data_IF_357443878130
#
_entry.id   IF_357443878130
#
_cell.length_a   1.000
_cell.length_b   1.000
_cell.length_c   1.000
_cell.angle_alpha   90.00
_cell.angle_beta   90.00
_cell.angle_gamma   90.00
#
_symmetry.space_group_name_H-M   'P 1'
#
loop_
_entity.id
_entity.type
_entity.pdbx_description
1 polymer ?
#
# COMPACT_ATOMS: atom_id res chain seq x y z
N UNK A 1 -10.00 0.29 1.77
CA UNK A 1 -11.15 0.32 2.67
C UNK A 1 -11.75 -0.96 1.25
N UNK A 2 -11.34 -0.61 0.22
CA UNK A 2 -11.78 -1.57 -1.06
C UNK A 2 -11.70 -3.03 -0.93
N UNK A 3 -10.63 -3.17 -0.56
CA UNK A 3 -10.26 -4.52 -0.67
C UNK A 3 -10.22 -4.91 1.06
N UNK A 4 -10.57 -4.38 1.93
CA UNK A 4 -11.33 -5.32 3.02
C UNK A 4 -12.96 -5.22 2.95
N UNK A 5 -13.84 -4.51 1.94
CA UNK A 5 -15.04 -4.89 1.58
C UNK A 5 -15.21 -5.93 0.85
N UNK A 6 -14.39 -6.35 -0.24
CA UNK A 6 -14.01 -7.67 -0.82
C UNK A 6 -14.11 -8.75 0.06
N UNK A 7 -12.95 -8.92 1.08
CA UNK A 7 -13.01 -9.78 1.57
C UNK A 7 -13.74 -10.20 2.63
N UNK A 8 -14.46 -9.06 3.31
CA UNK A 8 -16.28 -9.07 3.88
C UNK A 8 -16.83 -9.68 3.17
N UNK A 9 -16.97 -9.50 1.93
CA UNK A 9 -18.03 -9.75 0.88
C UNK A 9 -17.63 -11.19 1.17
N UNK A 10 -16.10 -11.75 0.72
CA UNK A 10 -16.22 -13.60 0.31
C UNK A 10 -16.65 -13.96 1.55
N UNK A 11 -15.82 -13.46 3.01
CA UNK A 11 -16.73 -13.98 4.25
C UNK A 11 -18.10 -14.45 4.23
N UNK A 12 -18.48 -13.56 3.94
CA UNK A 12 -20.39 -13.84 4.11
C UNK A 12 -20.98 -14.34 2.96
N UNK A 13 -20.35 -14.96 2.18
CA UNK A 13 -21.01 -15.60 0.55
C UNK A 13 -20.39 -16.62 0.63
N UNK A 14 -19.03 -16.81 0.68
CA UNK A 14 -18.33 -18.09 0.10
C UNK A 14 -18.82 -19.64 0.34
N UNK A 15 -19.65 -19.56 1.34
CA UNK A 15 -20.28 -20.67 1.45
C UNK A 15 -21.42 -21.21 -0.01
N UNK A 16 -21.98 -19.82 -0.22
CA UNK A 16 -22.89 -20.84 -1.44
C UNK A 16 -21.94 -20.95 -2.50
N UNK A 17 -20.93 -21.02 -2.72
CA UNK A 17 -20.24 -21.19 -4.19
C UNK A 17 -19.56 -22.40 -3.39
N UNK A 18 -19.50 -22.98 -1.75
CA UNK A 18 -19.36 -24.33 -1.58
C UNK A 18 -17.46 -24.06 -0.76
N UNK A 19 -17.32 -23.12 -0.59
CA UNK A 19 -16.02 -22.56 0.31
C UNK A 19 -16.30 -22.20 1.67
N UNK A 20 -15.35 -22.59 2.83
CA UNK A 20 -15.84 -22.49 4.00
C UNK A 20 -15.04 -20.57 4.77
N UNK A 21 -15.94 -19.95 4.72
CA UNK A 21 -15.53 -18.98 5.12
C UNK A 21 -15.16 -18.89 6.91
N UNK A 22 -14.76 -19.85 7.66
CA UNK A 22 -13.91 -19.94 8.43
C UNK A 22 -12.60 -20.16 8.30
N UNK A 23 -12.11 -20.79 6.80
CA UNK A 23 -10.78 -21.25 5.99
C UNK A 23 -10.40 -20.30 4.85
N UNK A 24 -10.42 -19.10 5.79
CA UNK A 24 -9.87 -17.79 4.28
C UNK A 24 -8.45 -17.40 4.61
N UNK A 25 -7.60 -17.99 3.23
CA UNK A 25 -6.43 -17.44 3.16
C UNK A 25 -6.33 -16.19 2.22
N UNK A 26 -5.10 -15.09 3.07
CA UNK A 26 -4.86 -14.08 1.61
C UNK A 26 -3.67 -14.78 1.69
N UNK A 27 -3.37 -14.29 -0.08
CA UNK A 27 -1.94 -14.15 0.15
C UNK A 27 -1.79 -13.17 -1.55
N UNK A 28 -0.28 -12.75 -1.38
CA UNK A 28 -0.16 -12.01 -2.44
C UNK A 28 1.58 -11.69 -2.28
N UNK A 29 1.83 -11.26 -3.47
CA UNK A 29 3.62 -10.81 -3.76
C UNK A 29 3.70 -9.74 -3.92
N UNK A 30 4.77 -8.87 -3.64
CA UNK A 30 5.24 -7.59 -3.68
C UNK A 30 4.20 -6.78 -2.80
N UNK A 31 3.47 -5.79 -3.67
CA UNK A 31 2.75 -4.86 -3.67
C UNK A 31 1.33 -5.83 -3.17
N UNK A 32 0.71 -6.68 -3.33
CA UNK A 32 0.19 -7.80 -2.77
C UNK A 32 0.24 -7.99 -1.55
N UNK A 33 1.47 -8.69 -1.30
CA UNK A 33 2.25 -8.66 -0.08
C UNK A 33 2.03 -7.80 1.16
N UNK A 34 2.71 -6.84 0.59
CA UNK A 34 2.76 -5.34 1.86
C UNK A 34 0.86 -5.38 2.00
N UNK A 35 0.05 -5.82 1.32
CA UNK A 35 -1.61 -5.30 1.42
C UNK A 35 -2.06 -6.35 2.31
N UNK A 36 -1.64 -7.37 2.05
CA UNK A 36 -2.20 -8.72 2.95
C UNK A 36 -1.50 -8.29 4.22
N UNK A 37 -0.27 -8.60 4.29
CA UNK A 37 0.51 -7.89 5.38
C UNK A 37 -0.24 -6.61 6.57
N UNK A 38 -0.43 -5.41 5.65
CA UNK A 38 -1.50 -4.34 6.14
C UNK A 38 -2.89 -4.67 6.16
N UNK A 39 -3.34 -5.67 6.34
CA UNK A 39 -5.21 -6.47 6.31
C UNK A 39 -4.72 -7.18 7.40
N UNK A 40 -3.85 -7.73 7.53
CA UNK A 40 -3.46 -8.63 8.97
C UNK A 40 -3.40 -7.50 10.03
N UNK A 41 -2.46 -6.88 9.93
CA UNK A 41 -2.29 -5.56 10.99
C UNK A 41 -3.89 -4.93 11.25
N UNK A 42 -4.79 -5.06 10.45
CA UNK A 42 -5.64 -4.20 10.73
C UNK A 42 -6.67 -5.02 11.02
N UNK A 43 -6.80 -6.06 10.79
CA UNK A 43 -7.61 -7.07 12.14
C UNK A 43 -6.87 -8.09 12.50
N UNK A 44 -6.27 -7.83 13.61
CA UNK A 44 -5.53 -9.06 14.06
C UNK A 44 -6.24 -9.89 15.07
N UNK A 45 -7.98 -9.79 15.35
CA UNK A 45 -8.59 -10.84 16.03
C UNK A 45 -9.03 -12.28 14.83
N UNK A 46 -8.67 -11.57 13.44
CA UNK A 46 -8.89 -13.05 12.69
C UNK A 46 -10.18 -12.96 12.62
N UNK A 47 -11.03 -11.78 12.37
CA UNK A 47 -12.47 -12.27 12.34
C UNK A 47 -12.93 -12.26 10.95
N UNK A 48 -12.06 -11.85 9.60
CA UNK A 48 -12.27 -12.29 8.22
C UNK A 48 -11.65 -13.03 7.73
N UNK A 49 -10.18 -13.72 8.31
CA UNK A 49 -9.50 -14.45 7.65
C UNK A 49 -8.30 -14.79 8.62
N UNK A 50 -7.99 -16.30 8.40
CA UNK A 50 -6.87 -16.32 9.56
C UNK A 50 -5.74 -17.07 9.11
N UNK A 51 -5.25 -16.82 7.52
CA UNK A 51 -3.95 -17.15 7.10
C UNK A 51 -3.88 -16.25 6.04
N UNK A 52 -2.17 -16.23 6.31
CA UNK A 52 -1.82 -14.99 5.66
C UNK A 52 -0.59 -15.55 4.70
N UNK A 53 -0.38 -15.42 3.50
CA UNK A 53 1.21 -15.41 2.76
C UNK A 53 1.46 -14.12 2.15
N UNK A 54 2.47 -13.90 2.78
CA UNK A 54 2.94 -12.63 2.13
C UNK A 54 4.57 -13.06 1.57
N UNK A 55 4.68 -12.46 -0.10
CA UNK A 55 5.91 -13.19 -0.52
C UNK A 55 6.38 -11.54 -1.29
N UNK A 56 7.63 -11.69 -1.02
CA UNK A 56 8.55 -10.62 -1.00
C UNK A 56 7.78 -8.72 -0.67
N UNK A 57 6.89 -9.07 0.48
CA UNK A 57 6.65 -7.81 1.19
C UNK A 57 6.36 -8.29 2.32
N UNK A 58 6.47 -7.40 3.45
CA UNK A 58 5.66 -7.25 5.07
C UNK A 58 5.21 -5.98 4.91
N UNK A 59 4.87 -5.75 6.41
CA UNK A 59 4.19 -4.60 6.98
C UNK A 59 4.71 -3.27 6.87
N UNK A 60 5.99 -2.73 6.06
CA UNK A 60 6.35 -1.50 6.19
C UNK A 60 5.99 -0.99 5.02
N UNK A 61 5.01 -0.85 4.16
CA UNK A 61 4.50 -0.15 2.98
C UNK A 61 3.42 0.43 3.37
N UNK A 62 3.95 1.29 4.28
CA UNK A 62 2.59 2.30 4.69
C UNK A 62 3.10 3.62 4.74
N UNK A 63 2.22 4.87 4.72
CA UNK A 63 3.12 6.33 5.28
C UNK A 63 2.12 6.57 6.78
N UNK A 64 2.59 7.55 7.23
CA UNK A 64 2.25 8.29 8.48
C UNK A 64 1.48 9.71 8.00
N UNK A 65 0.33 9.55 8.68
CA UNK A 65 -0.89 10.81 8.38
C UNK A 65 -0.44 12.16 7.83
N UNK A 66 0.49 12.37 9.03
CA UNK A 66 1.53 14.01 8.48
C UNK A 66 2.06 14.09 7.22
N UNK A 67 2.67 12.43 7.10
CA UNK A 67 3.46 12.74 5.80
C UNK A 67 2.31 12.78 4.07
N UNK A 68 1.35 11.65 4.90
CA UNK A 68 0.32 11.91 3.60
C UNK A 68 -0.16 13.50 3.68
N UNK A 69 -0.66 13.95 4.46
CA UNK A 69 -1.24 15.41 4.43
C UNK A 69 0.07 16.60 3.26
N UNK A 70 1.46 16.19 3.54
CA UNK A 70 2.72 17.05 3.15
C UNK A 70 2.34 16.31 1.75
N UNK A 71 1.94 15.49 1.07
CA UNK A 71 1.89 14.55 0.26
C UNK A 71 0.68 15.38 -0.96
N UNK A 72 -0.46 15.57 -0.18
CA UNK A 72 -1.71 15.59 -0.48
C UNK A 72 -1.25 17.33 -0.88
N UNK A 73 -0.81 18.05 0.09
CA UNK A 73 -0.73 19.63 -0.31
C UNK A 73 0.70 19.80 -1.45
N UNK A 74 1.48 19.46 -1.40
CA UNK A 74 2.14 19.10 -2.89
C UNK A 74 1.20 18.46 -4.20
N UNK A 75 0.54 17.51 -3.85
CA UNK A 75 -0.22 17.08 -5.13
C UNK A 75 -1.29 18.74 -5.60
N UNK A 76 -2.23 18.93 -4.52
CA UNK A 76 -2.93 19.53 -4.67
C UNK A 76 -2.31 21.33 -5.59
N UNK A 77 -1.14 21.46 -4.98
CA UNK A 77 -0.47 22.77 -5.65
C UNK A 77 -0.48 22.17 -7.55
N UNK A 78 0.58 21.17 -7.25
CA UNK A 78 0.61 20.69 -8.59
C UNK A 78 -0.16 20.35 -9.56
N UNK A 79 -1.65 20.06 -8.96
CA UNK A 79 -2.72 20.18 -9.86
C UNK A 79 -2.96 22.06 -10.50
N UNK A 80 -2.76 22.64 -9.31
CA UNK A 80 -3.25 24.28 -9.49
C UNK A 80 -1.99 25.05 -10.38
N UNK A 81 -1.02 24.63 -10.20
CA UNK A 81 0.03 24.47 -10.90
C UNK A 81 0.14 24.27 -12.62
N UNK A 82 -1.02 23.32 -13.16
CA UNK A 82 -1.13 22.62 -14.27
C UNK A 82 -2.59 23.20 -14.60
N UNK A 83 -3.23 24.39 -13.94
CA UNK A 83 -4.32 24.44 -14.60
C UNK A 83 -6.10 23.74 -13.82
N UNK A 84 -5.79 22.86 -12.90
CA UNK A 84 -6.49 22.07 -12.75
C UNK A 84 -7.14 22.43 -11.09
N UNK A 85 -8.37 22.13 -10.54
CA UNK A 85 -9.18 22.04 -9.64
C UNK A 85 -9.49 20.91 -8.82
N UNK A 86 -9.55 20.69 -8.00
CA UNK A 86 -9.77 19.28 -6.79
C UNK A 86 -10.66 19.42 -7.24
N UNK A 87 -12.01 20.02 -7.35
CA UNK A 87 -13.29 19.63 -8.15
C UNK A 87 -13.78 19.69 -9.22
N UNK A 88 -12.44 19.38 -10.24
CA UNK A 88 -12.86 18.99 -11.48
C UNK A 88 -11.86 17.09 -11.61
N UNK A 89 -11.31 16.65 -10.73
CA UNK A 89 -10.56 15.30 -10.67
C UNK A 89 -11.65 14.52 -10.93
N UNK A 90 -12.59 14.69 -11.13
CA UNK A 90 -13.66 13.71 -11.41
C UNK A 90 -14.61 13.78 -12.98
N UNK A 91 -13.63 15.12 -13.23
CA UNK A 91 -13.83 15.84 -14.71
C UNK A 91 -12.79 15.20 -15.54
N UNK A 92 -11.70 15.41 -14.93
CA UNK A 92 -10.45 15.42 -15.64
C UNK A 92 -9.77 13.53 -16.17
N UNK A 93 -9.38 13.87 -17.55
CA UNK A 93 -9.04 12.86 -17.97
C UNK A 93 -7.86 12.12 -17.03
N UNK A 94 -8.08 10.30 -16.73
CA UNK A 94 -6.82 9.93 -16.16
C UNK A 94 -5.16 9.90 -16.63
N UNK A 95 -5.17 10.09 -17.56
CA UNK A 95 -3.79 10.39 -18.27
C UNK A 95 -3.38 11.28 -17.69
N UNK A 96 -3.61 12.82 -18.03
CA UNK A 96 -3.44 13.91 -17.12
C UNK A 96 -3.46 14.25 -15.43
N UNK A 97 -3.91 13.12 -14.80
CA UNK A 97 -4.25 13.10 -13.42
C UNK A 97 -2.48 12.04 -13.28
N UNK A 98 -2.21 11.13 -13.80
CA UNK A 98 -1.08 10.70 -13.93
C UNK A 98 0.38 11.25 -14.36
N UNK A 99 -0.30 12.03 -15.65
CA UNK A 99 1.27 12.92 -16.03
C UNK A 99 1.40 13.82 -14.72
N UNK A 100 0.57 14.42 -13.56
CA UNK A 100 0.70 15.19 -12.53
C UNK A 100 1.64 14.46 -11.72
N UNK A 101 0.84 13.26 -11.49
CA UNK A 101 1.64 12.38 -10.03
C UNK A 101 3.28 12.26 -10.66
N UNK A 102 3.08 12.04 -11.40
CA UNK A 102 4.59 11.64 -12.47
C UNK A 102 5.53 13.05 -12.20
N UNK A 103 5.27 14.35 -12.71
CA UNK A 103 5.96 15.30 -12.17
C UNK A 103 5.81 15.71 -10.86
N UNK A 104 5.26 15.12 -10.10
CA UNK A 104 5.95 15.14 -8.61
C UNK A 104 7.18 14.41 -8.13
N UNK A 105 7.48 13.27 -8.82
CA UNK A 105 8.55 12.08 -8.38
C UNK A 105 9.98 13.17 -8.26
N UNK A 106 9.70 14.13 -9.48
CA UNK A 106 11.13 14.76 -9.72
C UNK A 106 11.27 16.28 -8.55
N UNK A 107 10.05 16.36 -7.81
CA UNK A 107 10.20 17.44 -6.99
C UNK A 107 10.43 16.79 -5.51
N UNK A 108 11.95 17.04 -5.44
CA UNK A 108 12.75 17.13 -3.94
C UNK A 108 11.96 17.47 -2.81
N UNK A 109 11.77 17.06 -1.66
CA UNK A 109 11.39 17.23 -0.62
C UNK A 109 12.37 18.18 0.08
N UNK A 110 12.57 19.61 0.52
CA UNK A 110 13.95 19.90 1.40
C UNK A 110 14.06 19.06 2.19
N UNK A 111 14.95 18.20 2.51
CA UNK A 111 15.13 17.76 3.89
C UNK A 111 16.20 16.31 3.78
N UNK A 112 16.08 15.78 2.24
CA UNK A 112 17.34 14.82 1.81
C UNK A 112 16.69 13.72 2.50
N UNK A 113 15.53 13.35 2.31
CA UNK A 113 14.81 11.92 2.70
C UNK A 113 14.12 11.97 1.33
N UNK A 114 14.50 10.42 0.48
CA UNK A 114 14.15 9.77 -0.57
C UNK A 114 12.49 9.93 -0.02
N UNK A 115 11.55 10.26 -0.64
CA UNK A 115 10.17 9.55 -1.15
C UNK A 115 10.55 9.46 -2.11
N UNK A 116 10.38 8.03 -2.30
CA UNK A 116 9.98 7.33 -3.05
C UNK A 116 8.30 7.75 -3.69
N UNK A 117 8.36 8.09 -5.13
CA UNK A 117 7.50 8.86 -5.45
C UNK A 117 6.34 7.35 -5.45
N UNK A 118 6.66 6.06 -5.89
CA UNK A 118 5.22 5.26 -5.54
C UNK A 118 5.25 5.32 -4.09
N UNK A 119 5.53 6.09 -3.20
CA UNK A 119 4.95 6.07 -1.92
C UNK A 119 4.00 7.02 -1.50
N UNK A 120 3.50 7.98 -2.60
CA UNK A 120 2.09 8.95 -2.04
C UNK A 120 1.23 8.70 -2.55
N UNK A 121 0.86 7.47 -3.34
CA UNK A 121 -0.29 7.19 -2.77
C UNK A 121 -0.79 5.36 -2.10
N UNK A 122 0.66 5.51 -1.05
CA UNK A 122 0.47 4.24 -0.06
C UNK A 122 -0.68 4.56 0.72
N UNK A 123 -1.40 3.64 1.16
CA UNK A 123 -1.39 2.69 2.91
C UNK A 123 -1.23 3.93 3.88
N UNK A 124 -2.35 4.70 4.20
CA UNK A 124 -2.20 5.31 5.19
C UNK A 124 -2.13 5.40 6.92
N UNK A 125 -1.44 5.00 7.12
CA UNK A 125 -1.46 4.56 8.98
C UNK A 125 -2.49 6.08 9.72
N UNK A 126 -3.81 6.13 9.74
CA UNK A 126 -4.87 6.92 10.32
C UNK A 126 -5.35 6.78 11.83
N UNK A 127 -4.57 5.59 12.41
CA UNK A 127 -4.66 5.07 13.64
C UNK A 127 -6.69 4.73 13.72
N UNK A 128 -7.73 4.45 12.52
CA UNK A 128 -8.70 4.43 12.40
C UNK A 128 -8.98 3.13 11.51
N UNK A 129 -9.02 2.95 10.27
CA UNK A 129 -8.35 1.60 9.48
C UNK A 129 -7.27 0.91 9.55
N UNK A 130 -6.31 1.72 9.65
CA UNK A 130 -4.53 1.43 9.39
C UNK A 130 -4.56 2.05 10.87
N UNK A 131 -4.09 0.88 11.48
CA UNK A 131 -3.11 1.65 13.00
C UNK A 131 -2.05 2.18 12.89
N UNK A 132 -1.66 3.09 13.93
CA UNK A 132 -0.49 4.29 13.96
C UNK A 132 0.99 3.38 13.29
N UNK A 133 0.95 1.73 14.27
CA UNK A 133 2.12 1.16 14.01
C UNK A 133 1.41 -0.36 14.14
N UNK A 134 1.47 -0.46 12.92
CA UNK A 134 1.09 -1.71 12.04
C UNK A 134 1.27 -2.97 12.42
N UNK A 135 3.00 -2.72 12.99
CA UNK A 135 3.97 -3.81 13.57
C UNK A 135 3.39 -4.22 14.55
N UNK A 136 3.33 -2.97 15.89
CA UNK A 136 3.24 -3.52 17.15
C UNK A 136 1.48 -3.93 16.93
N UNK A 137 0.71 -3.60 16.29
CA UNK A 137 -1.04 -4.07 16.32
C UNK A 137 -1.03 -5.39 15.72
N UNK A 138 -0.06 -6.06 15.09
CA UNK A 138 0.23 -7.43 14.84
C UNK A 138 0.90 -8.21 15.73
N UNK A 139 1.42 -7.59 16.59
CA UNK A 139 1.67 -8.85 17.74
C UNK A 139 0.59 -8.70 18.59
N UNK A 140 0.92 -10.71 18.82
CA UNK A 140 -0.22 -11.42 19.38
C UNK A 140 -1.44 -11.67 18.54
N UNK A 141 -1.30 -11.26 17.30
CA UNK A 141 -2.07 -11.64 16.46
C UNK A 141 -2.48 -13.40 16.11
N UNK A 142 -3.52 -13.95 16.17
CA UNK A 142 -4.09 -15.43 15.72
C UNK A 142 -3.78 -15.68 14.43
N UNK A 143 -3.25 -15.28 13.81
CA UNK A 143 -3.23 -15.23 11.91
C UNK A 143 -1.79 -16.17 11.58
N UNK A 144 -1.83 -16.64 10.93
CA UNK A 144 -1.22 -18.07 10.70
C UNK A 144 -0.36 -17.15 9.59
N UNK A 145 1.37 -16.72 9.68
CA UNK A 145 1.66 -15.91 8.47
C UNK A 145 2.78 -16.85 7.96
N UNK A 146 2.77 -17.04 7.06
CA UNK A 146 3.75 -17.42 6.37
C UNK A 146 4.28 -16.19 5.05
N UNK A 147 5.53 -16.14 5.55
CA UNK A 147 6.42 -14.71 4.84
C UNK A 147 8.10 -15.03 3.92
N UNK A 148 7.98 -14.83 3.04
CA UNK A 148 9.46 -15.15 2.69
C UNK A 148 9.70 -13.81 1.53
N UNK A 149 10.94 -14.30 0.87
CA UNK A 149 11.64 -13.64 0.16
C UNK A 149 12.32 -14.16 -1.03
N UNK A 150 12.67 -13.79 -1.76
CA UNK A 150 13.66 -14.52 -2.63
C UNK A 150 15.26 -14.17 -2.19
N UNK A 151 16.05 -15.50 -2.73
CA UNK A 151 17.86 -14.74 -2.67
C UNK A 151 17.98 -13.23 -3.53
N UNK A 152 17.79 -13.19 -4.46
CA UNK A 152 18.05 -12.20 -5.64
C UNK A 152 17.05 -10.77 -5.87
N UNK A 153 16.63 -10.73 -5.20
CA UNK A 153 15.00 -9.71 -4.34
C UNK A 153 15.60 -8.43 -5.68
N UNK A 154 16.60 -7.87 -5.17
CA UNK A 154 16.98 -6.55 -5.62
C UNK A 154 17.80 -6.43 -7.12
N UNK A 155 18.10 -8.08 -7.65
CA UNK A 155 18.85 -7.86 -8.98
C UNK A 155 17.93 -7.42 -10.12
N UNK A 156 16.60 -7.51 -9.77
CA UNK A 156 16.22 -6.71 -11.06
C UNK A 156 15.78 -5.30 -11.20
N UNK A 157 15.56 -4.79 -9.55
CA UNK A 157 16.01 -3.24 -10.14
C UNK A 157 17.28 -2.78 -10.36
N UNK A 158 18.23 -3.62 -9.80
CA UNK A 158 19.39 -2.60 -9.85
C UNK A 158 19.90 -2.88 -11.64
N UNK A 159 19.09 -4.00 -12.21
CA UNK A 159 19.41 -3.66 -13.63
C UNK A 159 18.69 -2.63 -14.39
N UNK A 160 17.60 -2.49 -13.97
CA UNK A 160 16.20 -1.64 -14.38
C UNK A 160 16.31 0.07 -13.74
N UNK A 161 16.68 0.55 -13.04
CA UNK A 161 17.35 1.77 -12.37
C UNK A 161 18.70 2.43 -12.60
N UNK A 162 18.77 2.95 -13.42
CA UNK A 162 19.85 3.54 -13.79
C UNK A 162 20.98 4.38 -12.24
N UNK A 163 19.96 5.01 -11.42
CA UNK A 163 20.56 4.90 -9.86
C UNK A 163 21.47 4.15 -9.00
N UNK A 164 21.43 2.58 -9.06
CA UNK A 164 21.76 1.65 -8.68
C UNK A 164 22.92 1.15 -9.30
N UNK A 165 22.80 1.64 -10.99
CA UNK A 165 24.10 1.15 -11.95
C UNK A 165 25.66 1.92 -11.29
N UNK A 166 25.40 3.29 -10.53
CA UNK A 166 26.17 4.51 -10.24
C UNK A 166 27.07 4.00 -8.61
N UNK A 167 26.59 3.15 -7.83
CA UNK A 167 27.01 2.72 -6.59
C UNK A 167 27.58 1.58 -6.61
N UNK A 168 28.59 1.57 -7.46
CA UNK A 168 29.92 0.27 -7.38
C UNK A 168 30.85 1.77 -7.33
#
# INVERSE_FOLDING_TARGET
MDQRIAIEWVKNNIQDFGGDPDNISLFGESAGAWSVALQSAADPSCELFSKAICQSGGMDAFIQKDRANQWGELFLKTLADNGLLVEDLCKVPHDSITNIAKKMKHTMISGGQWLAPEIGFSPVADGKFLPLDPIKNFEGSDINLLIGTTADEYKLWSELEPYFLNLT
#
